data_IF_034358050047
#
_entry.id   IF_034358050047
#
_cell.length_a   1.000
_cell.length_b   1.000
_cell.length_c   1.000
_cell.angle_alpha   90.00
_cell.angle_beta   90.00
_cell.angle_gamma   90.00
#
_symmetry.space_group_name_H-M   'P 1'
#
loop_
_entity.id
_entity.type
_entity.pdbx_description
1 polymer ?
#
# COMPACT_ATOMS: atom_id res chain seq x y z
N UNK A 1 2.25 -1.94 9.84
CA UNK A 1 1.42 -2.60 10.85
C UNK A 1 1.14 -2.70 12.10
N UNK A 2 2.32 -1.58 13.05
CA UNK A 2 1.49 -1.32 14.42
C UNK A 2 0.53 -0.23 14.62
N UNK A 3 0.30 0.73 13.51
CA UNK A 3 -0.78 1.52 13.70
C UNK A 3 -1.96 1.05 13.62
N UNK A 4 -2.19 -0.17 12.19
CA UNK A 4 -3.91 -0.90 12.29
C UNK A 4 -3.66 -1.51 13.25
N UNK A 5 -2.90 -2.16 14.21
CA UNK A 5 -3.44 -2.56 15.64
C UNK A 5 -3.80 -1.99 16.37
N UNK A 6 -3.38 -0.61 16.65
CA UNK A 6 -3.71 0.60 17.09
C UNK A 6 -5.15 0.91 16.88
N UNK A 7 -5.08 1.28 15.46
CA UNK A 7 -6.63 1.41 15.12
C UNK A 7 -7.77 0.25 15.29
N UNK A 8 -7.11 -0.92 15.18
CA UNK A 8 -8.59 -2.15 15.51
C UNK A 8 -8.36 -2.07 17.15
N UNK A 9 -7.70 -1.93 18.03
CA UNK A 9 -7.65 -2.66 19.46
C UNK A 9 -7.86 -1.29 20.25
N UNK A 10 -7.80 -0.10 19.84
CA UNK A 10 -7.65 1.30 20.64
C UNK A 10 -6.41 1.40 21.82
N UNK A 11 -5.40 0.23 21.67
CA UNK A 11 -4.40 0.04 22.47
C UNK A 11 -2.69 0.48 21.70
N UNK A 12 -2.10 1.09 22.75
CA UNK A 12 -0.70 1.58 22.28
C UNK A 12 0.09 0.20 21.49
N UNK A 13 0.35 0.58 20.54
CA UNK A 13 1.37 -1.05 20.09
C UNK A 13 2.48 -1.48 21.05
N UNK A 14 2.79 -0.30 21.58
CA UNK A 14 4.70 -0.46 22.58
C UNK A 14 4.31 -1.10 23.61
N UNK A 15 3.34 -1.17 24.29
CA UNK A 15 2.42 -2.00 25.47
C UNK A 15 2.15 -2.96 24.92
N UNK A 16 2.15 -3.65 23.89
CA UNK A 16 1.97 -5.00 23.35
C UNK A 16 2.62 -5.70 22.69
N UNK A 17 1.98 -5.71 21.22
CA UNK A 17 3.09 -6.30 19.81
C UNK A 17 2.94 -4.73 18.91
N UNK A 18 3.79 -4.90 18.85
CA UNK A 18 4.29 -3.32 17.80
C UNK A 18 3.55 -4.30 15.73
N UNK A 19 4.20 -5.30 15.55
CA UNK A 19 4.56 -6.58 14.80
C UNK A 19 3.74 -7.46 14.91
N UNK A 20 2.90 -7.94 14.11
CA UNK A 20 2.34 -9.42 14.57
C UNK A 20 0.73 -9.33 14.09
N UNK A 21 0.01 -10.35 13.99
CA UNK A 21 -1.29 -10.84 13.54
C UNK A 21 -2.15 -10.36 15.05
N UNK A 22 -3.29 -10.13 14.47
CA UNK A 22 -4.12 -10.08 15.73
C UNK A 22 -4.27 -11.93 16.19
N UNK A 23 -4.06 -11.06 17.66
CA UNK A 23 -4.13 -12.00 18.70
C UNK A 23 -5.72 -12.67 18.98
N UNK A 24 -6.20 -14.02 19.26
CA UNK A 24 -7.13 -14.86 19.96
C UNK A 24 -7.93 -13.82 20.68
N UNK A 25 -6.82 -13.06 22.24
CA UNK A 25 -7.34 -12.13 22.97
C UNK A 25 -7.37 -10.40 22.81
N UNK A 26 -7.10 -10.20 21.67
CA UNK A 26 -7.76 -8.70 21.09
C UNK A 26 -9.13 -8.70 20.68
N UNK A 27 -9.13 -7.61 21.31
CA UNK A 27 -10.42 -6.52 20.76
C UNK A 27 -9.92 -5.76 19.59
N UNK A 28 -11.10 -6.76 18.60
CA UNK A 28 -11.38 -5.71 17.26
C UNK A 28 -12.09 -5.28 16.85
N UNK A 29 -12.02 -3.74 16.78
CA UNK A 29 -13.25 -2.57 16.38
C UNK A 29 -13.95 -3.29 14.93
N UNK A 30 -13.09 -3.50 14.13
CA UNK A 30 -14.30 -4.48 13.01
C UNK A 30 -15.49 -5.64 13.53
N UNK A 31 -14.68 -6.78 14.46
CA UNK A 31 -15.30 -7.91 14.81
C UNK A 31 -15.98 -7.71 15.81
N UNK A 32 -16.07 -6.62 17.01
CA UNK A 32 -17.40 -5.88 17.63
C UNK A 32 -18.56 -5.46 16.91
N UNK A 33 -18.04 -4.54 15.96
CA UNK A 33 -19.32 -3.98 15.19
C UNK A 33 -20.01 -4.99 14.40
N UNK A 34 -19.43 -6.06 14.20
CA UNK A 34 -20.02 -6.97 13.56
C UNK A 34 -20.77 -8.32 13.98
N UNK A 35 -20.42 -7.90 15.74
CA UNK A 35 -21.27 -8.89 16.45
C UNK A 35 -22.31 -8.04 17.19
N UNK A 36 -22.51 -6.86 16.85
CA UNK A 36 -23.28 -5.78 16.90
C UNK A 36 -24.08 -5.22 15.67
N UNK A 37 -24.42 -6.14 15.13
CA UNK A 37 -25.03 -6.06 13.56
C UNK A 37 -24.65 -5.08 12.52
N UNK A 38 -23.32 -4.42 12.94
CA UNK A 38 -23.12 -3.41 11.57
C UNK A 38 -22.19 -4.54 10.71
N UNK A 39 -22.16 -3.94 9.36
CA UNK A 39 -21.68 -5.09 8.48
C UNK A 39 -20.44 -4.04 8.37
N UNK A 40 -19.30 -4.75 8.44
CA UNK A 40 -17.83 -4.25 8.10
C UNK A 40 -17.04 -4.30 7.16
N UNK A 41 -16.61 -4.04 5.42
CA UNK A 41 -15.88 -3.88 5.01
C UNK A 41 -14.67 -3.16 4.49
N UNK A 42 -13.82 -3.98 4.45
CA UNK A 42 -12.19 -3.92 4.05
C UNK A 42 -11.79 -3.44 2.75
N UNK A 43 -11.32 -2.77 1.94
CA UNK A 43 -10.82 -2.72 0.68
C UNK A 43 -8.65 -2.30 0.87
N UNK A 44 -8.27 -3.24 0.72
CA UNK A 44 -6.68 -2.66 1.39
C UNK A 44 -5.48 -3.09 0.14
N UNK A 45 -4.76 -2.47 -0.53
CA UNK A 45 -4.08 -2.79 -1.19
C UNK A 45 -2.61 -3.84 -0.18
N UNK A 46 -2.56 -3.77 0.40
CA UNK A 46 -1.53 -3.97 1.75
C UNK A 46 -1.46 -5.69 1.72
N UNK A 47 -0.69 -6.31 1.11
CA UNK A 47 -0.45 -7.38 0.69
C UNK A 47 0.53 -8.36 1.82
N UNK A 48 0.92 -7.35 3.15
CA UNK A 48 1.23 -8.10 4.64
C UNK A 48 0.36 -8.77 5.32
N UNK A 49 -0.73 -8.81 4.88
CA UNK A 49 -2.08 -9.34 5.49
C UNK A 49 -2.22 -10.75 5.34
N UNK A 50 -1.74 -10.89 3.86
CA UNK A 50 -1.54 -12.55 3.23
C UNK A 50 -0.31 -13.34 2.65
N UNK A 51 1.04 -12.44 3.67
CA UNK A 51 1.86 -13.33 3.64
C UNK A 51 2.45 -14.26 4.57
N UNK A 52 3.07 -15.30 4.64
CA UNK A 52 3.13 -16.62 5.52
C UNK A 52 3.14 -16.21 6.60
N UNK A 53 2.79 -16.49 8.03
CA UNK A 53 2.21 -16.10 9.40
C UNK A 53 1.77 -14.78 9.58
N UNK A 54 1.07 -14.77 8.29
CA UNK A 54 0.32 -13.69 7.54
C UNK A 54 -0.42 -12.45 9.13
N UNK A 55 -0.59 -11.34 8.77
CA UNK A 55 -1.40 -10.37 10.06
C UNK A 55 -2.94 -10.64 10.41
N UNK A 56 -3.63 -10.95 9.70
CA UNK A 56 -4.85 -11.80 9.79
C UNK A 56 -5.96 -10.50 9.90
N UNK A 57 -5.78 -9.62 10.28
CA UNK A 57 -6.75 -8.39 10.64
C UNK A 57 -7.75 -7.91 9.55
N UNK A 58 -7.77 -8.42 8.15
CA UNK A 58 -9.12 -8.44 6.76
C UNK A 58 -10.04 -9.52 8.02
N UNK A 59 -9.59 -10.83 8.42
CA UNK A 59 -10.86 -11.87 8.91
C UNK A 59 -11.22 -11.02 9.67
N UNK A 60 -11.16 -10.18 10.76
CA UNK A 60 -12.29 -9.51 11.40
C UNK A 60 -13.33 -8.56 10.89
N UNK A 61 -13.25 -8.56 9.38
CA UNK A 61 -14.16 -7.88 8.71
C UNK A 61 -15.08 -8.81 8.51
N UNK A 62 -16.80 -8.60 7.85
CA UNK A 62 -17.55 -9.32 7.37
C UNK A 62 -17.42 -9.92 5.97
N UNK A 63 -16.67 -8.96 5.12
CA UNK A 63 -16.25 -9.15 3.90
C UNK A 63 -14.71 -8.22 3.99
N UNK A 64 -14.24 -8.42 2.46
CA UNK A 64 -12.51 -7.60 2.40
C UNK A 64 -12.33 -7.74 0.79
N UNK A 65 -11.75 -7.27 0.21
CA UNK A 65 -10.92 -6.72 -1.06
C UNK A 65 -9.47 -6.52 -0.78
N UNK A 66 -8.87 -7.72 -1.89
CA UNK A 66 -7.44 -7.14 -1.59
C UNK A 66 -6.71 -6.72 -2.74
N UNK A 67 -6.29 -5.49 -3.40
CA UNK A 67 -5.46 -5.32 -4.61
C UNK A 67 -4.25 -5.81 -4.32
N UNK A 68 -3.70 -6.34 -5.59
CA UNK A 68 -2.50 -6.53 -5.40
C UNK A 68 -1.45 -5.58 -6.47
N UNK A 69 -0.65 -6.01 -6.25
CA UNK A 69 0.98 -5.03 -7.26
C UNK A 69 1.68 -4.11 -6.20
N UNK A 70 1.55 -3.62 -4.77
CA UNK A 70 2.39 -2.72 -4.74
C UNK A 70 3.63 -3.60 -3.90
N UNK A 71 4.66 -2.81 -3.68
CA UNK A 71 6.01 -3.41 -3.21
C UNK A 71 6.29 -4.30 -4.43
N UNK A 72 7.45 -5.40 -3.97
CA UNK A 72 7.43 -6.38 -4.54
C UNK A 72 6.27 -7.59 -3.59
N UNK A 73 5.12 -7.08 -3.93
CA UNK A 73 4.30 -8.23 -3.87
C UNK A 73 4.39 -9.68 -4.42
N UNK A 74 4.26 -10.81 -4.11
CA UNK A 74 4.61 -12.06 -5.58
C UNK A 74 2.99 -12.01 -5.98
N UNK A 75 3.06 -11.02 -7.16
CA UNK A 75 0.97 -10.78 -7.72
C UNK A 75 1.54 -11.76 -9.02
N UNK A 76 2.66 -10.86 -9.94
CA UNK A 76 2.98 -11.38 -11.36
C UNK A 76 3.87 -12.73 -11.49
N UNK A 77 3.77 -13.48 -12.28
CA UNK A 77 4.90 -14.62 -12.30
C UNK A 77 5.83 -14.27 -12.84
N UNK A 78 7.11 -14.03 -12.96
CA UNK A 78 8.28 -14.33 -14.11
C UNK A 78 9.47 -14.87 -13.54
N UNK A 79 9.05 -15.55 -14.56
CA UNK A 79 10.21 -17.40 -14.39
C UNK A 79 11.82 -17.12 -14.78
N UNK A 80 11.62 -16.23 -15.95
CA UNK A 80 12.97 -15.47 -16.84
C UNK A 80 13.74 -14.97 -16.19
N UNK A 81 14.77 -14.64 -16.45
CA UNK A 81 15.49 -13.18 -15.68
C UNK A 81 15.27 -12.31 -16.45
N UNK A 82 15.22 -10.88 -15.76
CA UNK A 82 14.37 -9.54 -15.93
C UNK A 82 16.02 -8.62 -15.66
N UNK A 83 16.34 -7.78 -16.58
CA UNK A 83 16.99 -7.07 -16.82
C UNK A 83 16.47 -5.64 -15.85
N UNK A 84 17.41 -5.20 -14.52
CA UNK A 84 16.75 -4.24 -13.70
C UNK A 84 17.49 -2.81 -14.57
N UNK A 85 16.88 -1.47 -14.53
CA UNK A 85 17.32 -0.68 -15.06
C UNK A 85 18.48 -0.08 -13.94
N UNK A 86 19.33 0.60 -14.34
CA UNK A 86 20.45 1.56 -13.35
C UNK A 86 19.78 2.23 -12.10
N UNK A 87 20.09 1.94 -11.24
CA UNK A 87 19.21 2.07 -10.21
C UNK A 87 20.45 2.50 -8.64
N UNK A 88 19.31 3.23 -7.87
CA UNK A 88 20.32 4.04 -6.35
C UNK A 88 19.21 3.31 -5.54
N UNK A 89 19.43 2.96 -4.68
CA UNK A 89 19.11 2.39 -3.69
C UNK A 89 18.28 1.07 -3.18
N UNK A 90 17.08 0.65 -3.69
CA UNK A 90 16.55 -0.88 -3.89
C UNK A 90 15.92 -0.86 -5.19
N UNK A 91 16.13 -1.99 -5.75
CA UNK A 91 14.96 -2.23 -7.14
C UNK A 91 15.28 -3.77 -7.08
N UNK A 92 13.41 -4.30 -7.16
CA UNK A 92 13.68 -5.66 -6.93
C UNK A 92 12.74 -6.21 -8.35
N UNK A 93 13.76 -7.34 -8.33
CA UNK A 93 12.86 -8.36 -9.81
C UNK A 93 11.16 -8.21 -9.88
N UNK A 94 10.95 -8.77 -8.55
CA UNK A 94 9.10 -8.57 -8.50
C UNK A 94 8.40 -7.31 -8.98
N UNK A 95 8.85 -6.43 -7.82
CA UNK A 95 8.65 -5.06 -8.46
C UNK A 95 8.40 -4.88 -9.98
N UNK A 96 9.49 -5.09 -10.35
CA UNK A 96 9.48 -4.32 -12.47
C UNK A 96 8.61 -5.18 -12.94
N UNK A 97 8.44 -6.67 -12.46
CA UNK A 97 7.06 -6.96 -12.96
C UNK A 97 5.66 -6.67 -12.67
N UNK A 98 5.90 -6.17 -11.11
CA UNK A 98 4.52 -5.84 -11.13
C UNK A 98 4.36 -4.60 -11.94
N UNK A 99 4.92 -3.59 -12.04
CA UNK A 99 4.96 -2.59 -12.70
C UNK A 99 4.58 -2.40 -14.55
N UNK A 100 4.81 -3.50 -14.94
CA UNK A 100 4.37 -4.09 -16.03
C UNK A 100 2.93 -3.95 -16.35
N UNK A 101 2.35 -4.19 -14.96
CA UNK A 101 0.82 -4.19 -15.06
C UNK A 101 0.24 -2.94 -14.16
N UNK A 102 0.85 -2.38 -13.82
CA UNK A 102 0.22 -1.13 -13.50
C UNK A 102 1.22 0.55 -13.99
N UNK A 103 1.14 0.01 -15.05
CA UNK A 103 1.59 0.90 -16.12
C UNK A 103 1.19 2.62 -16.56
N UNK A 104 -0.12 2.63 -15.70
CA UNK A 104 -0.97 3.52 -16.06
C UNK A 104 -2.34 3.77 -14.41
N UNK A 105 -2.28 5.16 -14.34
CA UNK A 105 -2.67 5.67 -13.01
C UNK A 105 -3.74 4.54 -12.35
N UNK A 106 -4.83 4.98 -13.46
CA UNK A 106 -5.82 3.54 -13.68
C UNK A 106 -6.14 2.02 -13.24
N UNK A 107 -4.63 2.27 -13.38
CA UNK A 107 -4.32 0.21 -13.10
C UNK A 107 -3.14 0.26 -11.61
N UNK A 108 -2.78 1.31 -11.15
CA UNK A 108 -2.18 1.73 -9.79
C UNK A 108 -2.87 0.99 -8.76
N UNK A 109 -2.45 0.49 -7.77
CA UNK A 109 -2.94 0.08 -7.16
C UNK A 109 -4.19 0.52 -6.05
N UNK A 110 -3.26 1.70 -5.58
CA UNK A 110 -4.31 3.23 -4.82
C UNK A 110 -5.31 3.21 -5.98
N UNK A 111 -5.19 3.60 -7.16
CA UNK A 111 -6.21 3.72 -7.79
C UNK A 111 -7.58 2.94 -7.93
N UNK A 112 -7.00 1.70 -7.77
CA UNK A 112 -8.06 0.36 -8.11
C UNK A 112 -8.77 0.42 -6.77
N UNK A 113 -7.86 0.20 -5.66
CA UNK A 113 -8.82 0.68 -4.28
C UNK A 113 -9.52 1.71 -3.92
N UNK A 114 -9.50 2.52 -4.13
CA UNK A 114 -10.45 4.14 -4.68
C UNK A 114 -11.24 3.87 -5.05
N UNK A 115 -11.50 3.10 -6.75
CA UNK A 115 -12.46 3.19 -7.17
C UNK A 115 -13.12 1.87 -6.50
N UNK A 116 -13.07 0.55 -5.85
CA UNK A 116 -13.57 -0.08 -5.15
C UNK A 116 -14.49 -0.04 -4.48
N UNK A 117 -13.38 1.19 -3.41
CA UNK A 117 -14.07 1.97 -2.58
C UNK A 117 -15.54 2.83 -2.81
N UNK A 118 -15.36 3.31 -3.91
CA UNK A 118 -16.55 4.33 -4.36
C UNK A 118 -17.64 3.14 -4.76
N UNK A 119 -17.80 2.11 -5.58
CA UNK A 119 -18.34 1.15 -5.94
C UNK A 119 -19.43 0.38 -4.49
N UNK A 120 -18.56 0.13 -3.52
CA UNK A 120 -19.38 0.02 -2.16
C UNK A 120 -19.95 0.92 -1.71
N UNK A 121 -19.88 1.85 -2.09
CA UNK A 121 -20.91 3.24 -1.32
C UNK A 121 -21.88 3.31 -2.52
N UNK A 122 -21.83 3.14 -3.57
CA UNK A 122 -22.71 3.64 -4.59
C UNK A 122 -23.87 2.27 -4.47
N UNK A 123 -23.33 0.85 -4.46
CA UNK A 123 -23.66 -0.46 -4.14
C UNK A 123 -24.50 -0.20 -3.03
N UNK A 124 -24.36 0.09 -1.84
CA UNK A 124 -24.65 0.37 -0.31
C UNK A 124 -25.66 1.75 -0.25
N UNK A 125 -25.29 2.51 -1.14
CA UNK A 125 -26.03 3.97 -0.29
C UNK A 125 -27.43 4.07 0.23
N UNK A 126 -28.45 3.35 0.27
CA UNK A 126 -30.00 2.99 0.74
C UNK A 126 -29.77 1.74 2.32
N UNK A 127 -28.64 1.53 2.28
CA UNK A 127 -28.20 0.74 3.32
C UNK A 127 -27.87 1.50 4.43
N UNK A 128 -27.68 1.44 6.36
CA UNK A 128 -27.89 1.42 7.04
C UNK A 128 -26.92 0.22 7.42
N UNK A 129 -26.01 0.86 8.54
CA UNK A 129 -25.53 0.24 10.03
C UNK A 129 -24.32 -0.51 8.81
N UNK A 130 -23.49 -0.35 8.18
CA UNK A 130 -22.02 -0.44 7.85
C UNK A 130 -21.03 0.46 7.97
N UNK A 131 -19.82 -0.12 7.83
CA UNK A 131 -18.48 0.26 8.11
C UNK A 131 -17.48 0.19 7.08
N UNK A 132 -17.22 1.08 6.21
CA UNK A 132 -16.08 0.72 5.38
C UNK A 132 -15.15 1.19 5.79
N UNK A 133 -13.59 0.76 5.48
CA UNK A 133 -12.05 1.12 5.49
C UNK A 133 -11.86 0.78 4.11
N UNK A 134 -11.29 2.08 3.91
CA UNK A 134 -10.44 2.18 2.34
C UNK A 134 -8.92 2.31 2.79
N UNK A 135 -8.09 1.78 2.63
CA UNK A 135 -6.65 1.34 3.00
C UNK A 135 -5.59 1.48 1.55
N UNK A 136 -4.91 2.39 1.63
CA UNK A 136 -3.82 2.16 0.40
C UNK A 136 -2.68 2.15 1.08
N UNK A 137 -1.58 1.63 0.60
CA UNK A 137 -0.33 1.60 0.80
C UNK A 137 0.35 3.01 0.52
N UNK A 138 0.22 3.49 -0.40
CA UNK A 138 0.94 4.78 -1.10
C UNK A 138 0.47 5.91 0.23
N UNK A 139 1.63 6.81 0.26
CA UNK A 139 2.44 7.07 -0.02
C UNK A 139 3.77 6.10 0.57
N UNK A 140 3.93 4.73 0.76
CA UNK A 140 5.11 4.41 0.98
C UNK A 140 5.62 3.88 -0.16
N UNK A 141 6.82 3.73 0.46
CA UNK A 141 8.52 2.97 -0.77
C UNK A 141 7.89 2.08 -1.63
N UNK A 142 8.26 1.85 -2.50
CA UNK A 142 8.53 2.70 -3.62
C UNK A 142 7.66 3.78 -4.61
N UNK A 143 8.33 4.74 -4.34
CA UNK A 143 7.45 6.03 -5.27
C UNK A 143 7.33 6.17 -6.60
N UNK A 144 6.42 4.86 -7.02
CA UNK A 144 6.19 4.62 -8.14
C UNK A 144 5.15 5.60 -8.70
N UNK A 145 5.52 6.37 -9.22
CA UNK A 145 4.40 7.06 -10.26
C UNK A 145 4.54 7.19 -11.50
N UNK A 146 3.92 7.48 -12.60
CA UNK A 146 3.85 7.59 -13.53
C UNK A 146 4.53 9.26 -14.03
N UNK A 147 4.61 8.99 -15.17
CA UNK A 147 5.74 10.37 -15.74
C UNK A 147 4.95 11.48 -15.87
N UNK A 148 3.56 11.23 -16.15
CA UNK A 148 2.46 11.86 -16.47
C UNK A 148 2.07 13.06 -14.96
N UNK A 149 2.08 12.07 -14.19
CA UNK A 149 1.98 12.82 -12.44
C UNK A 149 3.18 13.39 -12.12
N UNK A 150 4.16 13.61 -12.47
CA UNK A 150 5.72 13.85 -12.47
C UNK A 150 5.80 15.05 -13.04
N UNK A 151 5.22 15.61 -13.96
CA UNK A 151 5.47 16.19 -14.93
C UNK A 151 5.19 17.50 -13.78
N UNK A 152 4.20 17.65 -13.33
CA UNK A 152 3.96 18.66 -12.63
C UNK A 152 4.95 19.45 -11.02
N UNK A 153 6.24 18.42 -10.95
CA UNK A 153 6.92 18.38 -9.60
C UNK A 153 8.09 18.44 -10.74
N UNK A 154 8.81 18.12 -11.84
CA UNK A 154 9.71 17.88 -12.35
C UNK A 154 9.95 17.70 -13.95
N UNK A 155 10.53 18.68 -14.45
CA UNK A 155 10.04 18.46 -16.13
C UNK A 155 10.68 17.40 -16.78
N UNK A 156 12.25 17.30 -16.46
CA UNK A 156 13.27 15.93 -16.91
C UNK A 156 14.17 15.61 -15.78
N UNK A 157 14.13 14.29 -15.98
CA UNK A 157 15.15 14.03 -15.39
C UNK A 157 16.07 12.56 -16.07
N UNK A 158 17.47 12.77 -15.78
CA UNK A 158 18.21 12.02 -16.58
C UNK A 158 18.75 10.84 -15.92
N UNK A 159 18.67 10.90 -14.40
CA UNK A 159 19.48 9.98 -13.13
C UNK A 159 18.55 8.87 -13.25
N UNK A 160 19.24 7.58 -12.92
CA UNK A 160 19.11 5.93 -12.07
C UNK A 160 17.55 6.34 -11.86
N UNK A 161 17.04 5.08 -12.18
CA UNK A 161 15.87 5.30 -10.90
C UNK A 161 16.43 4.76 -9.77
N UNK A 162 15.82 5.80 -8.70
CA UNK A 162 15.47 5.80 -7.89
C UNK A 162 14.18 6.62 -7.24
N UNK A 163 13.49 5.48 -6.46
CA UNK A 163 12.16 5.67 -6.13
C UNK A 163 12.08 4.71 -4.85
N UNK A 164 13.01 3.63 -4.51
CA UNK A 164 13.16 3.42 -2.83
C UNK A 164 14.36 3.36 -2.75
N UNK A 165 14.28 4.40 -1.43
CA UNK A 165 15.78 5.07 -0.81
C UNK A 165 15.92 4.03 0.59
N UNK A 166 17.12 3.41 0.66
CA UNK A 166 16.94 2.85 1.81
C UNK A 166 16.79 3.88 3.16
N UNK A 167 16.85 2.98 4.62
CA UNK A 167 16.72 4.02 5.41
C UNK A 167 18.01 4.01 6.22
N UNK A 168 18.94 4.91 5.92
CA UNK A 168 19.82 5.48 6.44
C UNK A 168 20.12 7.20 6.10
N UNK A 169 21.73 7.62 6.49
CA UNK A 169 21.96 8.82 6.29
C UNK A 169 21.94 9.35 4.42
N UNK A 170 21.08 10.26 3.90
CA UNK A 170 21.74 10.39 2.74
C UNK A 170 23.02 10.15 2.04
N UNK A 171 23.51 9.74 1.74
CA UNK A 171 25.13 9.21 0.81
C UNK A 171 25.44 10.54 -0.05
N UNK A 172 26.56 10.72 -0.81
CA UNK A 172 27.03 11.27 -1.28
C UNK A 172 26.60 11.13 -2.67
N UNK A 173 26.70 9.69 -3.37
CA UNK A 173 25.95 9.20 -4.23
C UNK A 173 24.49 9.32 -4.20
N UNK A 174 23.71 9.66 -3.68
CA UNK A 174 22.04 9.48 -3.31
C UNK A 174 21.99 11.17 -3.58
N UNK A 175 22.78 11.95 -2.97
CA UNK A 175 22.65 13.49 -2.63
C UNK A 175 22.00 14.29 -3.67
N UNK A 176 22.52 14.37 -5.32
CA UNK A 176 22.32 14.83 -6.61
C UNK A 176 20.79 14.65 -6.69
N UNK A 177 20.55 13.45 -5.86
CA UNK A 177 18.86 12.80 -6.37
C UNK A 177 17.82 12.85 -5.67
N UNK A 178 18.28 13.47 -4.54
CA UNK A 178 16.90 13.60 -3.67
C UNK A 178 16.15 14.03 -3.53
N UNK A 179 16.11 15.55 -4.56
CA UNK A 179 15.28 16.23 -4.82
C UNK A 179 13.76 15.42 -5.75
N UNK A 180 14.86 14.54 -6.74
CA UNK A 180 13.48 13.54 -7.60
C UNK A 180 12.49 12.92 -6.72
N UNK A 181 13.41 12.22 -5.61
CA UNK A 181 12.91 11.26 -5.05
C UNK A 181 11.41 11.51 -3.92
N UNK A 182 11.42 13.15 -3.51
CA UNK A 182 10.84 14.23 -2.71
C UNK A 182 9.54 14.04 -4.01
N UNK A 183 9.98 15.00 -5.47
CA UNK A 183 9.09 15.01 -5.99
C UNK A 183 8.19 13.95 -6.55
N UNK A 184 8.80 12.62 -6.37
CA UNK A 184 8.01 11.68 -6.67
C UNK A 184 7.01 11.01 -5.54
N UNK A 185 7.29 10.94 -4.36
CA UNK A 185 6.55 11.46 -2.80
C UNK A 185 5.38 12.16 -3.01
N UNK A 186 5.73 13.74 -3.51
CA UNK A 186 4.57 14.83 -3.72
C UNK A 186 3.64 14.42 -4.58
N UNK A 187 4.21 14.18 -5.70
CA UNK A 187 3.16 13.58 -6.63
C UNK A 187 2.41 12.37 -6.41
N UNK A 188 2.62 11.25 -5.72
CA UNK A 188 1.58 10.19 -4.71
C UNK A 188 0.89 10.48 -3.94
N UNK A 189 1.47 11.76 -3.48
CA UNK A 189 0.48 12.65 -2.46
C UNK A 189 -1.04 13.50 -2.81
N UNK A 190 -0.70 13.56 -4.49
CA UNK A 190 -1.22 14.26 -5.11
C UNK A 190 -2.38 13.64 -5.64
N UNK A 191 -2.22 12.73 -6.13
CA UNK A 191 -2.88 11.85 -6.47
C UNK A 191 -4.81 11.30 -6.02
#
# INVERSE_FOLDING_TARGET
>A
MPARREIHTGRYNFLHRSWGPMEPYDDSMPEILKRNGIYSHLISDHYHYWEDGGCTYHNRYSSWENVRGQEGDPWKGCVGDKVLPAHIGQCGKQDMVNREYTDTEDRMAQSVTFRAGVEFLERNHGADNWFLQVETFDPHEPFYVQDEDLMGFEAEYDGPLFDWPGYHRVTEEERPYVQHVRNKYAALLQM
#
